data_IF_651322001024
#
_entry.id   IF_651322001024
#
_cell.length_a   1.000
_cell.length_b   1.000
_cell.length_c   1.000
_cell.angle_alpha   90.00
_cell.angle_beta   90.00
_cell.angle_gamma   90.00
#
_symmetry.space_group_name_H-M   'P 1'
#
loop_
_entity.id
_entity.type
_entity.pdbx_description
1 polymer ?
#
# COMPACT_ATOMS: atom_id res chain seq x y z
N UNK A 1 9.17 4.14 -6.42
CA UNK A 1 8.51 3.25 -5.30
C UNK A 1 8.18 3.24 -4.05
N UNK A 2 7.85 3.69 -2.97
CA UNK A 2 8.46 3.10 -1.32
C UNK A 2 6.73 3.01 -1.40
N UNK A 3 6.28 1.98 -1.28
CA UNK A 3 4.62 1.55 -0.55
C UNK A 3 5.14 0.56 1.18
N UNK A 4 4.37 1.00 1.65
CA UNK A 4 4.16 0.45 3.31
C UNK A 4 2.91 0.11 3.65
N UNK A 5 2.72 -1.29 4.31
CA UNK A 5 1.30 -1.32 4.71
C UNK A 5 0.42 -0.31 5.35
N UNK A 6 0.94 0.81 6.04
CA UNK A 6 0.42 1.59 6.26
C UNK A 6 -0.40 2.26 5.25
N UNK A 7 0.36 2.60 3.95
CA UNK A 7 -0.36 3.28 2.61
C UNK A 7 -1.13 2.48 2.27
N UNK A 8 -0.72 1.55 2.06
CA UNK A 8 -1.92 0.06 1.35
C UNK A 8 -3.10 0.03 2.32
N UNK A 9 -3.09 0.13 3.64
CA UNK A 9 -4.33 0.04 3.71
C UNK A 9 -5.05 1.22 4.60
N UNK A 10 -4.52 2.49 3.24
CA UNK A 10 -5.30 3.94 3.50
C UNK A 10 -5.91 3.79 1.59
N UNK A 11 -5.06 2.91 0.76
CA UNK A 11 -5.89 2.35 -0.37
C UNK A 11 -7.13 1.40 -0.45
N UNK A 12 -6.49 0.60 0.77
CA UNK A 12 -7.97 -0.30 0.63
C UNK A 12 -8.95 -0.06 1.45
N UNK A 13 -9.07 1.14 1.65
CA UNK A 13 -10.26 1.66 1.83
C UNK A 13 -11.23 2.35 0.52
N UNK A 14 -10.41 2.61 0.16
CA UNK A 14 -10.83 3.04 -1.37
C UNK A 14 -11.88 2.64 -2.02
N UNK A 15 -12.60 3.14 -2.64
CA UNK A 15 -13.55 2.41 -3.52
C UNK A 15 -13.57 1.63 -4.79
N UNK A 16 -12.71 0.52 -4.90
CA UNK A 16 -12.59 -0.32 -5.64
C UNK A 16 -14.06 -0.93 -5.90
N UNK A 17 -13.63 -1.35 -7.49
CA UNK A 17 -12.88 -0.89 -8.59
C UNK A 17 -12.26 0.09 -9.34
N UNK A 18 -11.67 0.71 -8.99
CA UNK A 18 -11.20 2.35 -9.50
C UNK A 18 -9.87 2.54 -10.36
N UNK A 19 -9.68 3.61 -10.56
CA UNK A 19 -8.58 3.98 -11.79
C UNK A 19 -7.76 4.87 -10.63
N UNK A 20 -6.56 4.67 -11.10
CA UNK A 20 -5.09 4.97 -10.53
C UNK A 20 -6.03 6.89 -10.33
N UNK A 21 -6.35 7.55 -11.17
CA UNK A 21 -6.75 9.04 -11.40
C UNK A 21 -7.77 8.91 -10.05
N UNK A 22 -8.71 8.33 -10.19
CA UNK A 22 -9.78 8.43 -8.87
C UNK A 22 -9.00 7.76 -7.32
N UNK A 23 -8.17 7.21 -7.76
CA UNK A 23 -7.17 6.53 -6.42
C UNK A 23 -7.07 8.20 -5.66
N UNK A 24 -5.76 8.87 -6.60
CA UNK A 24 -5.58 10.15 -6.86
C UNK A 24 -6.64 11.02 -5.94
N UNK A 25 -7.52 11.70 -6.57
CA UNK A 25 -8.18 12.56 -6.36
C UNK A 25 -9.04 11.78 -5.02
N UNK A 26 -9.06 10.41 -4.75
CA UNK A 26 -9.80 9.81 -3.65
C UNK A 26 -8.45 10.02 -2.21
N UNK A 27 -7.45 10.40 -2.62
CA UNK A 27 -6.74 10.05 -1.36
C UNK A 27 -6.36 11.82 -1.31
N UNK A 28 -6.61 12.40 -2.63
CA UNK A 28 -6.12 13.73 -1.77
C UNK A 28 -7.84 14.42 -1.31
N UNK A 29 -8.80 13.91 -1.62
CA UNK A 29 -9.91 13.97 -0.88
C UNK A 29 -10.16 13.82 0.77
N UNK A 30 -9.73 12.67 1.04
CA UNK A 30 -9.55 12.12 2.20
C UNK A 30 -8.70 12.56 3.43
N UNK A 31 -7.60 13.23 2.58
CA UNK A 31 -6.13 14.21 3.14
C UNK A 31 -5.34 12.83 3.82
N UNK A 32 -4.73 11.80 2.78
CA UNK A 32 -3.84 10.58 2.56
C UNK A 32 -2.78 11.57 2.84
N UNK A 33 -1.47 10.50 3.34
CA UNK A 33 -0.40 10.91 2.94
C UNK A 33 -0.14 11.61 1.44
N UNK A 34 0.89 12.15 1.67
CA UNK A 34 1.69 12.78 0.34
C UNK A 34 2.52 11.66 -0.12
N UNK A 35 2.73 10.44 0.39
CA UNK A 35 3.59 9.34 0.02
C UNK A 35 2.32 8.71 -0.86
N UNK A 36 1.46 8.81 -0.30
CA UNK A 36 0.56 7.82 -1.57
C UNK A 36 0.30 8.74 -2.74
N UNK A 37 -0.15 9.66 -3.06
CA UNK A 37 -0.19 10.63 -4.24
C UNK A 37 1.46 10.50 -5.10
N UNK A 38 2.07 10.61 -4.46
CA UNK A 38 3.43 10.28 -4.93
C UNK A 38 3.98 9.03 -5.74
N UNK A 39 3.51 8.17 -4.64
CA UNK A 39 3.32 6.76 -5.33
C UNK A 39 2.34 6.25 -6.58
N UNK A 40 1.55 6.77 -6.32
CA UNK A 40 0.31 6.53 -7.41
C UNK A 40 0.63 7.14 -8.48
N UNK A 41 1.42 8.70 -8.77
CA UNK A 41 2.03 9.19 -9.84
C UNK A 41 2.81 8.46 -10.45
N UNK A 42 3.73 7.79 -9.58
CA UNK A 42 4.69 7.11 -10.21
C UNK A 42 4.39 5.79 -10.74
N UNK A 43 3.29 5.08 -10.49
CA UNK A 43 2.72 4.00 -11.03
C UNK A 43 1.81 4.62 -12.78
N UNK A 44 1.70 5.66 -13.03
CA UNK A 44 1.60 6.22 -14.08
C UNK A 44 2.65 6.45 -15.00
N UNK A 45 3.74 6.15 -14.71
CA UNK A 45 5.26 6.32 -15.32
C UNK A 45 5.57 5.01 -15.64
N UNK A 46 5.41 4.08 -14.64
CA UNK A 46 5.82 2.35 -14.84
C UNK A 46 4.86 2.17 -15.92
N UNK A 47 3.37 2.39 -16.07
CA UNK A 47 2.53 1.62 -16.58
C UNK A 47 2.06 2.21 -17.97
N UNK A 48 3.38 3.22 -18.41
CA UNK A 48 3.30 3.53 -19.45
C UNK A 48 1.59 4.25 -20.10
N UNK A 49 0.85 5.04 -18.79
CA UNK A 49 -0.31 5.90 -19.17
C UNK A 49 -1.68 4.93 -19.71
N UNK A 50 -1.63 3.52 -19.81
CA UNK A 50 -3.22 2.92 -19.21
C UNK A 50 -3.44 3.29 -17.97
N UNK A 51 -4.79 3.15 -18.75
CA UNK A 51 -5.79 3.30 -17.48
C UNK A 51 -6.22 2.02 -17.02
N UNK A 52 -5.13 1.19 -16.36
CA UNK A 52 -5.56 0.47 -15.08
C UNK A 52 -6.55 0.81 -14.76
N UNK A 53 -7.70 -0.29 -14.73
CA UNK A 53 -8.30 -0.41 -12.97
C UNK A 53 -7.79 -1.56 -12.47
N UNK A 54 -7.99 -1.26 -11.30
CA UNK A 54 -7.33 -1.55 -10.03
C UNK A 54 -8.34 -2.52 -9.50
N UNK A 55 -8.19 -3.74 -8.85
CA UNK A 55 -9.45 -4.33 -8.43
C UNK A 55 -9.28 -4.48 -7.01
N UNK A 56 -7.93 -3.77 -6.62
CA UNK A 56 -7.39 -4.23 -4.91
C UNK A 56 -5.99 -3.35 -4.65
N UNK A 57 -6.02 -3.24 -3.35
CA UNK A 57 -4.43 -2.96 -3.35
C UNK A 57 -3.38 -3.89 -4.05
N UNK A 58 -3.87 -5.26 -3.74
CA UNK A 58 -2.85 -6.38 -4.21
C UNK A 58 -2.49 -5.99 -5.94
N UNK A 59 -3.38 -5.24 -6.79
CA UNK A 59 -2.67 -4.69 -8.00
C UNK A 59 -2.14 -3.64 -8.06
N UNK A 60 -1.92 -2.96 -7.19
CA UNK A 60 -0.78 -1.95 -7.46
C UNK A 60 0.79 -2.24 -6.40
N UNK A 61 0.07 -3.30 -5.36
CA UNK A 61 1.21 -3.35 -4.76
C UNK A 61 1.20 -5.08 -4.56
N UNK A 62 1.78 -6.18 -5.01
CA UNK A 62 1.68 -7.54 -5.68
C UNK A 62 2.43 -7.93 -4.05
N UNK A 63 3.02 -7.05 -3.59
CA UNK A 63 3.93 -7.41 -2.15
C UNK A 63 3.18 -6.78 -1.07
N UNK A 64 2.08 -6.72 -1.37
CA UNK A 64 1.24 -6.30 -0.31
C UNK A 64 1.20 -7.89 0.96
N UNK A 65 2.34 -7.40 2.03
CA UNK A 65 1.70 -9.04 2.98
C UNK A 65 0.85 -8.26 3.90
N UNK A 66 -0.38 -8.19 3.81
CA UNK A 66 -1.62 -8.04 4.39
C UNK A 66 -1.26 -7.71 5.94
N UNK A 67 -1.85 -6.76 6.81
CA UNK A 67 -2.12 -6.03 8.16
C UNK A 67 -2.05 -7.44 8.87
N UNK A 68 -2.39 -8.62 8.67
CA UNK A 68 -2.24 -10.37 9.62
C UNK A 68 -1.23 -10.67 9.57
N UNK A 69 -0.22 -10.43 8.55
CA UNK A 69 1.16 -11.07 8.50
C UNK A 69 2.01 -10.30 9.54
N UNK A 70 2.01 -8.88 9.20
CA UNK A 70 2.85 -7.99 10.14
C UNK A 70 2.98 -8.02 11.81
N UNK A 71 1.76 -8.54 12.13
CA UNK A 71 1.56 -8.95 13.67
C UNK A 71 2.17 -10.32 13.78
N UNK A 72 2.30 -10.82 13.06
CA UNK A 72 2.40 -12.26 13.70
C UNK A 72 4.10 -12.77 13.69
N UNK A 73 4.80 -11.69 13.37
CA UNK A 73 6.40 -11.40 13.57
C UNK A 73 6.49 -10.65 15.02
N UNK A 74 6.38 -10.49 15.72
CA UNK A 74 7.24 -9.27 16.72
C UNK A 74 6.66 -10.44 18.03
N UNK A 75 6.33 -11.87 18.13
CA UNK A 75 6.30 -12.77 19.35
C UNK A 75 7.38 -13.64 19.32
N UNK A 76 8.36 -13.98 18.44
CA UNK A 76 9.40 -14.91 18.14
C UNK A 76 10.89 -14.13 17.70
N UNK A 77 11.31 -13.29 18.80
CA UNK A 77 12.47 -13.11 19.10
C UNK A 77 12.83 -13.30 20.50
N UNK A 78 12.50 -14.26 21.07
CA UNK A 78 13.18 -14.89 22.24
C UNK A 78 14.68 -15.01 21.94
N UNK A 79 15.57 -13.92 22.00
CA UNK A 79 17.04 -13.88 22.36
C UNK A 79 17.10 -14.08 24.01
N UNK A 80 17.30 -15.69 23.90
CA UNK A 80 16.93 -16.29 25.43
C UNK A 80 18.68 -15.91 25.71
N UNK A 81 18.69 -14.57 26.57
CA UNK A 81 19.83 -14.22 27.27
C UNK A 81 20.33 -14.93 28.57
N UNK A 82 20.00 -16.02 28.92
CA UNK A 82 20.42 -16.87 29.82
C UNK A 82 21.78 -18.29 29.61
N UNK A 83 22.25 -17.78 28.02
CA UNK A 83 23.70 -18.28 28.15
C UNK A 83 24.61 -17.55 28.79
N UNK A 84 25.13 -16.95 29.74
CA UNK A 84 26.59 -16.74 30.81
C UNK A 84 26.51 -17.46 32.14
#
# INVERSE_FOLDING_TARGET
MIWTVELAAVLDDAPFPATRDELIEWAERNGSPQQVLDNLHELEEIEQGEDVVYESIEDIWPDYIGKEDFFHNEDDEGFNYDDV
#
